data_IF_283909802240
#
_entry.id   IF_283909802240
#
_cell.length_a   1.000
_cell.length_b   1.000
_cell.length_c   1.000
_cell.angle_alpha   90.00
_cell.angle_beta   90.00
_cell.angle_gamma   90.00
#
_symmetry.space_group_name_H-M   'P 1'
#
loop_
_entity.id
_entity.type
_entity.pdbx_description
1 polymer ?
#
# COMPACT_ATOMS: atom_id res chain seq x y z
N UNK A 1 4.90 26.59 0.58
CA UNK A 1 5.20 25.11 0.40
C UNK A 1 5.84 24.92 1.86
N UNK A 2 5.06 24.50 2.46
CA UNK A 2 5.73 23.96 4.05
C UNK A 2 6.86 23.05 4.18
N UNK A 3 8.04 23.01 4.36
CA UNK A 3 8.83 21.94 4.76
C UNK A 3 8.14 20.59 5.21
N UNK A 4 7.26 21.21 6.28
CA UNK A 4 6.47 19.90 6.70
C UNK A 4 5.77 19.35 5.91
N UNK A 5 5.04 19.99 5.14
CA UNK A 5 3.66 19.41 4.11
C UNK A 5 4.47 18.72 3.15
N UNK A 6 6.18 18.67 2.39
CA UNK A 6 6.41 18.14 1.91
C UNK A 6 7.11 16.82 2.66
N UNK A 7 7.66 17.15 3.21
CA UNK A 7 8.26 15.76 4.22
C UNK A 7 6.67 14.61 4.38
N UNK A 8 5.72 15.15 4.81
CA UNK A 8 4.53 14.49 4.94
C UNK A 8 4.39 13.84 3.26
N UNK A 9 4.31 14.33 2.04
CA UNK A 9 4.09 14.29 0.88
C UNK A 9 5.03 12.78 0.61
N UNK A 10 6.49 13.15 0.81
CA UNK A 10 7.52 11.80 0.54
C UNK A 10 7.25 10.45 1.46
N UNK A 11 6.72 11.27 2.64
CA UNK A 11 6.47 10.22 3.75
C UNK A 11 5.30 9.10 3.40
N UNK A 12 3.98 9.69 2.56
CA UNK A 12 2.70 8.80 1.54
C UNK A 12 3.23 8.38 0.17
N UNK A 13 4.17 8.69 -0.59
CA UNK A 13 4.60 8.46 -1.49
C UNK A 13 5.29 7.11 -1.40
N UNK A 14 6.70 7.20 -0.24
CA UNK A 14 7.62 6.28 0.34
C UNK A 14 6.70 5.42 0.77
N UNK A 15 5.87 5.16 1.84
CA UNK A 15 4.96 4.06 2.17
C UNK A 15 3.90 3.25 1.18
N UNK A 16 3.37 4.46 0.02
CA UNK A 16 2.85 3.62 -1.22
C UNK A 16 3.97 2.53 -1.83
N UNK A 17 4.75 3.09 -1.91
CA UNK A 17 5.70 2.24 -3.14
C UNK A 17 6.28 1.01 -2.30
N UNK A 18 6.55 1.20 -0.89
CA UNK A 18 6.47 -0.26 -0.24
C UNK A 18 5.55 -1.12 -0.69
N UNK A 19 4.32 -0.69 0.21
CA UNK A 19 3.15 -1.61 0.12
C UNK A 19 2.58 -1.93 -1.46
N UNK A 20 2.99 -0.95 -2.36
CA UNK A 20 2.73 -1.71 -3.80
C UNK A 20 4.06 -2.60 -4.15
N UNK A 21 5.17 -2.64 -3.97
CA UNK A 21 6.09 -3.78 -3.70
C UNK A 21 5.57 -5.10 -3.46
N UNK A 22 5.13 -4.84 -2.48
CA UNK A 22 4.53 -6.17 -1.17
C UNK A 22 3.66 -6.83 -2.04
N UNK A 23 2.42 -5.59 -2.39
CA UNK A 23 1.39 -6.37 -3.44
C UNK A 23 1.91 -7.01 -4.64
N UNK A 24 3.28 -6.59 -5.27
CA UNK A 24 3.79 -7.10 -6.52
C UNK A 24 4.35 -8.23 -6.33
N UNK A 25 4.44 -9.09 -5.39
CA UNK A 25 5.39 -9.88 -4.81
C UNK A 25 4.16 -10.99 -4.48
N UNK A 26 2.80 -10.38 -3.80
CA UNK A 26 1.88 -11.47 -4.11
C UNK A 26 1.21 -11.82 -5.43
N UNK A 27 0.85 -11.11 -5.80
CA UNK A 27 0.27 -10.87 -7.51
C UNK A 27 1.40 -11.84 -8.41
N UNK A 28 2.69 -11.75 -8.36
CA UNK A 28 3.64 -12.69 -8.70
C UNK A 28 3.61 -14.08 -8.40
N UNK A 29 3.43 -13.93 -7.11
CA UNK A 29 3.44 -15.81 -6.26
C UNK A 29 2.19 -16.66 -6.78
N UNK A 30 0.74 -15.63 -6.34
CA UNK A 30 -0.31 -16.17 -7.01
C UNK A 30 -0.52 -16.42 -8.35
N UNK A 31 0.22 -16.32 -9.17
CA UNK A 31 0.52 -16.51 -10.96
C UNK A 31 1.04 -18.00 -10.75
N UNK A 32 2.09 -18.40 -10.06
CA UNK A 32 2.99 -19.56 -10.66
C UNK A 32 2.49 -20.55 -10.18
N UNK A 33 0.78 -20.47 -9.70
CA UNK A 33 0.73 -21.75 -9.16
C UNK A 33 1.04 -23.02 -8.66
N UNK A 34 2.48 -23.16 -8.05
CA UNK A 34 3.29 -23.93 -8.13
C UNK A 34 3.03 -24.58 -6.24
N UNK A 35 1.89 -22.97 -4.96
CA UNK A 35 1.79 -23.28 -3.68
C UNK A 35 0.80 -24.08 -3.42
N UNK A 36 0.78 -24.29 -2.34
CA UNK A 36 -0.25 -25.05 -1.75
C UNK A 36 -1.54 -23.52 -2.01
N UNK A 37 -2.36 -24.83 -2.03
CA UNK A 37 -4.18 -23.59 -1.58
C UNK A 37 -4.02 -22.79 -0.51
N UNK A 38 -3.71 -23.72 0.71
CA UNK A 38 -3.63 -22.94 1.74
C UNK A 38 -2.79 -21.54 2.20
N UNK A 39 -1.15 -21.58 1.37
CA UNK A 39 -0.81 -20.43 0.78
C UNK A 39 -1.33 -19.24 0.18
N UNK A 40 -1.99 -19.68 -1.34
CA UNK A 40 -2.80 -19.33 -2.23
C UNK A 40 -3.92 -18.19 -1.26
N UNK A 41 -4.57 -19.00 -0.20
CA UNK A 41 -5.50 -18.53 0.62
C UNK A 41 -5.17 -17.08 0.95
N UNK A 42 -3.99 -16.99 1.96
CA UNK A 42 -3.15 -16.45 2.86
C UNK A 42 -2.68 -15.33 2.12
N UNK A 43 -1.77 -15.72 0.72
CA UNK A 43 -1.48 -14.45 0.11
C UNK A 43 -2.38 -13.71 0.07
N UNK A 44 -4.00 -14.41 -0.96
CA UNK A 44 -5.02 -13.29 -1.01
C UNK A 44 -5.48 -12.21 -0.33
N UNK A 45 -5.52 -13.20 1.09
CA UNK A 45 -5.76 -12.08 1.99
C UNK A 45 -5.08 -11.17 2.75
N UNK A 46 -3.85 -11.22 2.73
CA UNK A 46 -2.53 -10.24 2.71
C UNK A 46 -2.64 -9.14 1.71
N UNK A 47 -3.01 -9.64 0.34
CA UNK A 47 -2.96 -9.04 -0.56
C UNK A 47 -3.89 -7.50 -0.60
N UNK A 48 -5.52 -8.18 -0.12
CA UNK A 48 -6.49 -7.63 0.16
C UNK A 48 -6.02 -6.51 1.20
N UNK A 49 -5.74 -6.96 2.44
CA UNK A 49 -5.31 -6.21 3.35
C UNK A 49 -4.07 -4.66 3.07
N UNK A 50 -3.15 -5.36 2.24
CA UNK A 50 -2.05 -4.39 1.37
C UNK A 50 -2.87 -3.33 0.64
N UNK A 51 -3.96 -3.82 0.11
CA UNK A 51 -4.40 -2.76 -0.85
C UNK A 51 -5.16 -1.65 0.14
N UNK A 52 -6.12 -2.22 0.96
CA UNK A 52 -6.41 -1.71 1.92
C UNK A 52 -5.72 -0.45 2.80
N UNK A 53 -4.71 -1.29 3.23
CA UNK A 53 -3.47 0.20 3.63
C UNK A 53 -3.11 1.17 2.72
N UNK A 54 -3.07 1.11 1.35
CA UNK A 54 -3.07 2.01 0.44
C UNK A 54 -3.83 2.87 0.44
N UNK A 55 -4.95 2.04 0.31
CA UNK A 55 -6.17 3.18 -0.11
C UNK A 55 -6.48 4.08 1.34
N UNK A 56 -6.16 3.50 2.52
CA UNK A 56 -6.28 4.48 3.68
C UNK A 56 -5.00 5.59 3.80
N UNK A 57 -3.93 4.92 3.50
CA UNK A 57 -3.02 5.99 3.15
C UNK A 57 -3.00 6.94 2.52
N UNK A 58 -3.77 6.74 1.37
CA UNK A 58 -4.59 8.02 -0.01
C UNK A 58 -5.26 9.14 0.63
N UNK A 59 -5.84 8.04 1.75
CA UNK A 59 -7.43 8.58 2.11
C UNK A 59 -6.74 9.75 2.96
N UNK A 60 -5.43 8.91 4.10
CA UNK A 60 -5.27 10.00 5.03
C UNK A 60 -4.77 11.37 4.27
N UNK A 61 -3.79 11.16 3.57
CA UNK A 61 -3.23 12.26 2.56
C UNK A 61 -4.41 13.22 2.51
N UNK A 62 -5.25 12.74 1.47
CA UNK A 62 -6.25 13.78 1.03
C UNK A 62 -6.93 14.59 1.99
N UNK A 63 -7.29 14.09 3.60
CA UNK A 63 -7.78 14.21 4.40
C UNK A 63 -6.98 15.81 5.23
N UNK A 64 -5.81 14.95 5.36
CA UNK A 64 -4.87 16.05 5.59
C UNK A 64 -4.11 17.20 5.05
N UNK A 65 -4.06 17.29 3.37
CA UNK A 65 -4.28 18.23 2.99
C UNK A 65 -5.06 19.62 2.80
N UNK A 66 -6.21 19.51 2.92
CA UNK A 66 -6.94 20.78 2.91
C UNK A 66 -6.58 21.27 4.54
N UNK A 67 -6.03 20.36 5.69
CA UNK A 67 -6.19 21.07 7.39
C UNK A 67 -5.10 22.18 7.15
N UNK A 68 -3.90 21.57 6.22
CA UNK A 68 -2.68 22.71 6.49
C UNK A 68 -2.43 23.87 5.39
N UNK A 69 -3.63 24.27 4.72
CA UNK A 69 -4.28 25.36 3.80
C UNK A 69 -5.01 26.57 4.76
#
# INVERSE_FOLDING_TARGET
MDIVFVGFTLDVIGKSMVAFTAIMVHHRVLNEHKLDRAVIKVMKEEQKLGILGIILIIVGYILQAPSKF
#
